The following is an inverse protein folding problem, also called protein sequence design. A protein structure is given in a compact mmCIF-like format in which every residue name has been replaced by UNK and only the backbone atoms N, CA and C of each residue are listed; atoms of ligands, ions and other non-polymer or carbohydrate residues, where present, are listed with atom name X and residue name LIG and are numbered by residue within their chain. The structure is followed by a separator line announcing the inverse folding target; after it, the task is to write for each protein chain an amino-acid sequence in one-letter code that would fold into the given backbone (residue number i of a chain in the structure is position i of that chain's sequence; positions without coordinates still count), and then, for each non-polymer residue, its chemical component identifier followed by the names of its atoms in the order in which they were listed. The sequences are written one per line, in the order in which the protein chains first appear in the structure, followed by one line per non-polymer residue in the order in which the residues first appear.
data_IF_037646871954
#
_entry.id   IF_037646871954
#
_cell.length_a   1.000
_cell.length_b   1.000
_cell.length_c   1.000
_cell.angle_alpha   90.00
_cell.angle_beta   90.00
_cell.angle_gamma   90.00
#
_symmetry.space_group_name_H-M   'P 1'
#
loop_
_entity.id
_entity.type
_entity.pdbx_description
1 polymer ?
#
# COMPACT_ATOMS: atom_id res chain seq x y z
N UNK A 1 -3.24 31.32 41.13
CA UNK A 1 -3.98 30.32 41.24
C UNK A 1 -4.18 29.77 39.46
N UNK A 2 -3.58 28.87 39.29
CA UNK A 2 -3.47 28.45 38.06
C UNK A 2 -4.55 27.33 37.74
N UNK A 3 -5.78 27.37 36.97
CA UNK A 3 -6.30 25.96 36.59
C UNK A 3 -5.42 24.69 36.21
N UNK A 4 -6.03 23.65 36.82
CA UNK A 4 -5.21 22.65 35.81
C UNK A 4 -5.77 22.38 34.30
N UNK A 5 -5.14 22.24 33.81
CA UNK A 5 -5.19 21.92 32.34
C UNK A 5 -5.91 20.60 32.26
N UNK A 6 -7.55 20.58 31.64
CA UNK A 6 -7.95 19.70 31.49
C UNK A 6 -7.10 18.61 30.87
N UNK A 7 -6.66 16.87 31.16
CA UNK A 7 -6.21 16.27 30.59
C UNK A 7 -7.42 15.22 29.33
N UNK A 8 -6.78 15.16 28.18
CA UNK A 8 -7.27 14.41 27.49
C UNK A 8 -8.86 14.77 26.64
N UNK A 9 -8.11 16.16 26.14
CA UNK A 9 -9.17 16.48 24.12
C UNK A 9 -8.61 15.37 23.33
N UNK A 10 -9.63 14.51 22.54
CA UNK A 10 -9.22 13.95 21.63
C UNK A 10 -9.26 14.31 20.74
N UNK A 11 -8.36 15.84 20.40
CA UNK A 11 -7.91 16.65 19.61
C UNK A 11 -7.72 16.23 18.55
N UNK A 12 -9.03 16.27 16.99
CA UNK A 12 -8.55 16.39 15.64
C UNK A 12 -6.84 16.72 15.39
N UNK A 13 -6.01 15.49 14.89
CA UNK A 13 -4.73 16.38 14.54
C UNK A 13 -4.94 17.76 13.50
N UNK A 14 -4.00 18.90 13.86
CA UNK A 14 -4.37 20.09 13.83
C UNK A 14 -4.83 20.03 11.89
N UNK A 15 -5.41 20.87 11.46
CA UNK A 15 -5.90 21.01 10.33
C UNK A 15 -4.84 21.14 9.35
N UNK A 16 -3.48 21.87 9.97
CA UNK A 16 -2.25 21.89 9.07
C UNK A 16 -1.84 20.37 9.00
N UNK A 17 -1.82 19.07 9.85
CA UNK A 17 -1.26 18.07 9.59
C UNK A 17 -1.62 17.31 8.35
N UNK A 18 -3.29 17.01 8.27
CA UNK A 18 -4.27 16.09 7.43
C UNK A 18 -3.89 17.62 5.68
N UNK A 19 -3.60 18.75 6.13
CA UNK A 19 -3.23 19.18 4.54
C UNK A 19 -2.12 19.58 3.98
N UNK A 20 -0.75 18.87 5.50
CA UNK A 20 0.09 18.35 5.02
C UNK A 20 0.13 16.64 4.02
N UNK A 21 -0.76 15.94 4.85
CA UNK A 21 -0.59 14.28 4.23
C UNK A 21 -1.31 14.59 2.35
N UNK A 22 -2.01 15.36 2.50
CA UNK A 22 -2.87 15.34 1.29
C UNK A 22 -1.93 16.02 0.44
N UNK A 23 -0.87 17.01 0.84
CA UNK A 23 0.09 17.75 -0.10
C UNK A 23 1.39 17.02 -0.65
N UNK A 24 1.44 16.02 0.52
CA UNK A 24 2.62 14.94 0.06
C UNK A 24 1.59 13.75 -0.88
N UNK A 25 0.18 13.08 -0.28
CA UNK A 25 0.11 12.37 -1.91
C UNK A 25 -0.41 12.39 -3.02
N UNK A 26 -0.11 14.37 -2.58
CA UNK A 26 -0.37 14.71 -4.15
C UNK A 26 0.41 15.03 -4.79
N UNK A 27 1.40 15.54 -4.03
CA UNK A 27 2.95 15.58 -4.56
C UNK A 27 3.26 13.88 -5.34
N UNK A 28 3.41 12.71 -4.36
CA UNK A 28 3.59 11.46 -4.82
C UNK A 28 2.90 11.14 -6.29
N UNK A 29 1.87 11.29 -6.16
CA UNK A 29 0.90 11.16 -7.48
C UNK A 29 1.62 12.02 -8.71
N UNK A 30 2.16 12.82 -8.40
CA UNK A 30 2.42 14.07 -9.31
C UNK A 30 3.75 13.47 -9.72
N UNK A 31 4.78 12.75 -9.08
CA UNK A 31 6.11 11.59 -9.39
C UNK A 31 5.75 10.68 -9.78
N UNK A 32 4.82 10.08 -9.82
CA UNK A 32 4.09 8.91 -10.48
C UNK A 32 3.73 8.93 -11.80
N UNK A 33 2.39 10.27 -11.92
CA UNK A 33 2.66 10.37 -13.21
C UNK A 33 3.11 11.02 -13.93
N UNK A 34 4.22 11.75 -13.76
CA UNK A 34 5.51 11.74 -14.56
C UNK A 34 6.90 10.91 -14.94
N UNK A 35 6.44 10.01 -14.15
CA UNK A 35 7.56 8.75 -14.48
C UNK A 35 6.74 7.65 -15.64
N UNK A 36 5.25 7.94 -15.59
CA UNK A 36 4.29 7.07 -16.63
C UNK A 36 4.98 8.13 -18.04
N UNK A 37 4.52 9.80 -17.74
CA UNK A 37 4.58 10.67 -18.58
C UNK A 37 6.32 10.23 -19.54
N UNK A 38 6.59 10.20 -18.82
CA UNK A 38 8.49 10.54 -19.09
C UNK A 38 8.76 9.12 -19.73
N UNK A 39 8.21 8.22 -20.05
CA UNK A 39 7.40 6.78 -20.62
C UNK A 39 8.95 5.71 -19.84
N UNK A 40 9.56 5.78 -18.38
CA UNK A 40 10.50 5.04 -18.11
C UNK A 40 10.31 3.76 -17.93
N UNK A 41 8.81 3.49 -17.68
CA UNK A 41 8.77 1.46 -17.34
C UNK A 41 9.39 0.87 -18.73
N UNK A 42 9.59 1.13 -19.84
CA UNK A 42 10.15 0.63 -21.04
C UNK A 42 11.84 0.58 -20.46
N UNK A 43 12.07 2.30 -20.56
CA UNK A 43 13.35 2.34 -20.20
C UNK A 43 14.39 0.97 -19.10
N UNK A 44 13.60 0.86 -18.00
CA UNK A 44 13.81 -0.02 -16.87
C UNK A 44 13.46 -1.66 -17.15
N UNK A 45 12.51 -1.64 -18.19
CA UNK A 45 11.86 -3.19 -18.15
C UNK A 45 13.53 -3.58 -19.36
N UNK A 46 14.38 -2.58 -20.21
CA UNK A 46 14.98 -3.41 -20.77
C UNK A 46 16.14 -3.26 -20.49
N UNK A 47 16.78 -2.50 -19.14
CA UNK A 47 17.68 -3.06 -17.52
C UNK A 47 17.51 -4.94 -17.14
N UNK A 48 16.49 -5.16 -17.27
CA UNK A 48 16.45 -6.71 -16.75
C UNK A 48 15.72 -7.61 -18.46
N UNK A 49 15.12 -7.10 -19.16
CA UNK A 49 14.09 -7.99 -20.50
C UNK A 49 15.28 -7.48 -21.86
N UNK A 50 15.36 -8.22 -23.25
CA UNK A 50 15.44 -8.11 -24.33
C UNK A 50 14.75 -8.83 -24.93
N UNK A 51 15.15 -8.84 -26.44
CA UNK A 51 14.13 -9.69 -27.11
C UNK A 51 13.87 -10.93 -27.35
N UNK A 52 14.56 -11.51 -26.53
CA UNK A 52 14.90 -12.69 -26.04
C UNK A 52 13.83 -13.12 -24.68
N UNK A 53 13.28 -12.50 -23.96
CA UNK A 53 12.54 -12.16 -22.87
C UNK A 53 13.41 -11.86 -21.96
N UNK A 54 12.76 -12.52 -20.58
CA UNK A 54 13.66 -11.59 -19.17
C UNK A 54 14.19 -13.10 -18.42
N UNK A 55 15.77 -12.91 -18.94
CA UNK A 55 16.45 -13.99 -18.24
C UNK A 55 16.06 -14.35 -16.84
N UNK A 56 15.46 -13.52 -16.13
CA UNK A 56 14.52 -13.64 -14.44
C UNK A 56 13.80 -14.49 -14.14
N UNK A 57 12.90 -14.65 -15.48
CA UNK A 57 11.19 -14.75 -15.69
C UNK A 57 11.12 -16.08 -14.77
N UNK A 58 11.80 -16.90 -14.77
CA UNK A 58 11.79 -18.46 -14.03
C UNK A 58 12.62 -18.80 -13.26
N UNK A 59 13.84 -18.06 -12.92
CA UNK A 59 14.97 -18.43 -11.76
C UNK A 59 14.21 -18.52 -10.78
N UNK A 60 14.98 -19.83 -10.33
CA UNK A 60 14.44 -20.72 -9.03
C UNK A 60 14.05 -19.45 -7.77
N UNK A 61 14.78 -18.65 -7.69
CA UNK A 61 14.78 -17.00 -6.45
C UNK A 61 13.86 -16.89 -6.51
N UNK A 62 13.24 -15.85 -7.88
CA UNK A 62 12.64 -15.23 -8.08
C UNK A 62 11.27 -15.95 -8.14
N UNK A 63 10.90 -16.93 -8.85
CA UNK A 63 9.65 -17.78 -8.35
C UNK A 63 9.60 -18.08 -7.05
N UNK A 64 10.42 -18.48 -6.53
CA UNK A 64 9.36 -19.39 -5.08
C UNK A 64 9.94 -18.64 -3.89
N UNK A 65 11.20 -18.07 -3.95
CA UNK A 65 11.74 -17.12 -2.85
C UNK A 65 10.33 -15.68 -2.85
N UNK A 66 11.15 -14.69 -3.85
CA UNK A 66 10.88 -14.14 -4.23
C UNK A 66 8.87 -13.43 -4.39
N UNK A 67 8.27 -14.08 -5.24
CA UNK A 67 7.17 -14.09 -5.53
C UNK A 67 6.21 -14.81 -4.81
N UNK A 68 6.38 -16.39 -4.44
CA UNK A 68 5.52 -17.35 -3.85
C UNK A 68 5.89 -17.55 -2.34
N UNK A 69 6.84 -17.36 -2.03
CA UNK A 69 7.53 -17.00 -0.72
C UNK A 69 7.08 -16.00 0.12
N UNK A 70 7.47 -14.74 -0.79
CA UNK A 70 6.66 -13.42 0.02
C UNK A 70 5.35 -13.34 -0.53
N UNK A 71 4.05 -14.18 -1.30
CA UNK A 71 2.83 -13.86 -1.37
C UNK A 71 2.31 -14.57 0.25
N UNK A 72 3.13 -15.62 0.06
CA UNK A 72 2.71 -16.50 1.81
C UNK A 72 3.13 -15.60 2.77
N UNK A 73 4.05 -15.17 3.20
CA UNK A 73 4.91 -14.50 4.33
C UNK A 73 3.50 -12.79 4.08
N UNK A 74 3.26 -12.55 3.13
CA UNK A 74 2.55 -11.90 3.36
C UNK A 74 0.93 -11.69 3.64
N UNK A 75 0.44 -12.74 3.35
CA UNK A 75 -0.92 -13.65 3.94
C UNK A 75 -0.36 -13.93 5.58
N UNK A 76 0.48 -14.47 5.77
CA UNK A 76 0.89 -14.78 7.32
C UNK A 76 1.05 -13.42 7.90
N UNK A 77 1.48 -12.47 7.41
CA UNK A 77 1.62 -11.32 8.45
C UNK A 77 0.23 -10.53 8.64
N UNK A 78 -0.73 -10.66 7.38
CA UNK A 78 -1.85 -10.40 7.78
C UNK A 78 -2.60 -11.07 8.60
N UNK A 79 -2.86 -12.34 8.39
CA UNK A 79 -3.33 -13.30 9.33
C UNK A 79 -3.02 -12.77 10.66
N UNK A 80 -1.55 -12.71 11.35
CA UNK A 80 -0.91 -12.52 12.97
C UNK A 80 -1.19 -10.60 12.72
N UNK A 81 -1.58 -9.87 12.32
CA UNK A 81 -2.16 -8.67 12.41
C UNK A 81 -3.30 -8.66 12.72
N UNK A 82 -4.06 -9.36 11.94
CA UNK A 82 -5.39 -10.03 12.40
C UNK A 82 -5.76 -10.21 13.83
N UNK A 83 -5.28 -11.58 13.78
CA UNK A 83 -4.85 -12.20 15.78
C UNK A 83 -4.47 -10.84 16.69
N UNK A 84 -3.61 -10.08 15.92
CA UNK A 84 -3.00 -9.48 17.03
C UNK A 84 -3.86 -8.19 17.39
N UNK A 85 -5.13 -8.20 17.00
CA UNK A 85 -6.50 -7.33 17.31
C UNK A 85 -7.26 -7.61 18.44
N UNK A 86 -7.05 -9.32 19.11
CA UNK A 86 -7.41 -9.89 20.28
C UNK A 86 -6.47 -10.30 21.24
N UNK A 87 -5.13 -10.66 20.31
CA UNK A 87 -4.11 -11.17 21.40
C UNK A 87 -2.91 -10.22 20.86
N UNK A 88 -2.47 -8.99 21.34
CA UNK A 88 -1.50 -7.80 21.01
C UNK A 88 -0.33 -8.43 21.52
N UNK A 89 0.83 -8.82 20.89
CA UNK A 89 1.77 -8.47 21.21
C UNK A 89 2.77 -7.23 21.21
N UNK A 90 4.08 -7.01 21.54
CA UNK A 90 5.22 -6.30 21.02
C UNK A 90 4.04 -4.49 20.87
N UNK A 91 5.06 -4.11 20.03
CA UNK A 91 4.43 -2.38 19.84
C UNK A 91 2.56 -2.59 19.66
N UNK A 92 1.82 -3.41 19.50
CA UNK A 92 0.36 -3.85 19.32
C UNK A 92 -0.35 -3.85 20.85
N UNK A 93 0.06 -4.27 21.78
CA UNK A 93 0.09 -3.89 23.15
C UNK A 93 -0.56 -2.47 23.65
N UNK A 94 0.46 -1.19 22.91
CA UNK A 94 -0.11 -0.27 23.19
C UNK A 94 -0.84 0.80 22.88
N UNK A 95 -1.64 0.22 21.53
CA UNK A 95 -2.10 0.08 20.68
C UNK A 95 -4.23 0.28 21.45
N UNK A 96 -5.21 0.80 21.41
CA UNK A 96 -6.18 0.41 21.72
C UNK A 96 -6.64 -0.43 20.42
N UNK A 97 -8.26 -1.10 20.91
CA UNK A 97 -8.95 -2.08 19.86
C UNK A 97 -9.00 -1.71 18.82
N UNK A 98 -9.19 -0.26 18.50
CA UNK A 98 -9.78 0.43 17.34
C UNK A 98 -8.62 0.91 16.41
N UNK A 99 -7.61 1.42 17.30
CA UNK A 99 -6.41 1.36 16.49
C UNK A 99 -5.57 0.11 15.69
N UNK A 100 -5.84 -1.05 16.49
CA UNK A 100 -5.50 -2.20 15.79
C UNK A 100 -6.46 -2.71 14.64
N UNK A 101 -7.75 -2.62 15.10
CA UNK A 101 -9.02 -2.90 13.81
C UNK A 101 -8.50 -1.75 12.76
N UNK A 102 -8.31 -0.78 12.91
CA UNK A 102 -7.76 0.52 12.04
C UNK A 102 -6.71 -0.21 10.85
N UNK A 103 -5.59 -0.44 11.53
CA UNK A 103 -4.45 -1.12 11.05
C UNK A 103 -5.01 -2.62 9.95
N UNK A 104 -5.54 -3.29 10.74
CA UNK A 104 -6.16 -4.81 9.69
C UNK A 104 -7.21 -3.79 9.01
N UNK A 105 -7.83 -3.07 9.01
CA UNK A 105 -9.21 -2.86 7.86
C UNK A 105 -7.85 -2.06 6.57
N UNK A 106 -7.08 -0.88 7.37
CA UNK A 106 -6.83 -0.50 6.00
C UNK A 106 -5.69 -1.33 5.28
N UNK A 107 -5.46 -2.08 6.04
CA UNK A 107 -4.79 -3.28 4.72
C UNK A 107 -5.03 -4.05 3.97
N UNK A 108 -6.67 -5.00 4.87
CA UNK A 108 -7.45 -5.83 3.96
C UNK A 108 -8.13 -4.44 2.78
N UNK A 109 -8.26 -3.14 3.46
CA UNK A 109 -8.67 -2.08 2.03
C UNK A 109 -7.81 -2.12 0.85
N UNK A 110 -7.09 -1.46 1.27
CA UNK A 110 -5.21 -1.62 0.51
C UNK A 110 -5.59 -2.77 -0.87
N UNK A 111 -5.15 -4.08 0.11
CA UNK A 111 -4.78 -5.26 -0.90
C UNK A 111 -6.62 -5.18 -1.55
N UNK A 112 -7.44 -5.03 -1.31
CA UNK A 112 -8.40 -5.34 -2.05
C UNK A 112 -8.52 -4.03 -2.95
N UNK A 113 -8.26 -2.95 -2.95
CA UNK A 113 -8.50 -1.65 -4.04
C UNK A 113 -7.17 -2.20 -4.87
N UNK A 114 -5.96 -2.42 -4.58
CA UNK A 114 -4.98 -3.16 -5.37
C UNK A 114 -5.69 -4.08 -6.57
N UNK A 115 -6.35 -4.88 -5.72
CA UNK A 115 -6.65 -6.39 -6.55
C UNK A 115 -7.85 -6.04 -7.73
N UNK A 116 -9.37 -5.25 -7.18
CA UNK A 116 -10.23 -4.53 -7.59
C UNK A 116 -9.57 -3.86 -9.24
N UNK A 117 -8.91 -2.85 -9.09
CA UNK A 117 -7.95 -2.02 -9.72
C UNK A 117 -7.02 -2.87 -11.17
N UNK A 118 -6.66 -4.21 -10.56
CA UNK A 118 -5.43 -4.79 -11.32
C UNK A 118 -7.06 -5.97 -12.21
N UNK A 119 -8.20 -6.15 -11.94
CA UNK A 119 -9.29 -7.17 -12.41
C UNK A 119 -9.32 -6.83 -13.56
N UNK A 120 -10.22 -4.94 -13.38
CA UNK A 120 -10.46 -4.33 -14.08
C UNK A 120 -9.50 -3.60 -15.21
N UNK A 121 -8.49 -3.94 -14.89
CA UNK A 121 -7.03 -3.29 -16.14
C UNK A 121 -6.78 -4.23 -17.39
N UNK A 122 -7.32 -3.48 -18.51
CA UNK A 122 -6.69 -4.46 -19.82
C UNK A 122 -4.90 -4.77 -20.07
N UNK A 123 -3.89 -4.01 -19.56
CA UNK A 123 -2.55 -3.74 -19.42
C UNK A 123 -1.88 -4.93 -19.16
N UNK A 124 -1.34 -5.41 -20.05
CA UNK A 124 -0.93 -6.90 -20.26
C UNK A 124 0.77 -6.40 -19.56
N UNK A 125 1.37 -7.77 -18.93
CA UNK A 125 2.76 -7.44 -18.30
C UNK A 125 4.05 -7.51 -19.56
N UNK A 126 4.71 -6.57 -18.74
CA UNK A 126 6.47 -6.72 -19.83
C UNK A 126 6.64 -8.13 -20.65
N UNK A 127 6.91 -9.30 -19.89
CA UNK A 127 7.25 -10.31 -20.27
C UNK A 127 6.23 -10.52 -21.42
N UNK A 128 5.02 -10.55 -21.58
CA UNK A 128 4.09 -10.56 -22.79
C UNK A 128 4.11 -9.26 -24.06
N UNK A 129 4.78 -8.42 -23.72
CA UNK A 129 5.45 -7.71 -24.61
C UNK A 129 5.81 -8.41 -26.20
N UNK A 130 5.57 -7.92 -27.42
CA UNK A 130 6.73 -8.09 -28.32
C UNK A 130 7.78 -7.79 -28.29
N UNK A 131 8.34 -6.60 -27.75
CA UNK A 131 9.45 -6.10 -27.59
C UNK A 131 10.13 -6.97 -26.83
N UNK A 132 9.47 -7.59 -25.99
CA UNK A 132 10.66 -8.73 -25.00
C UNK A 132 10.04 -10.44 -25.28
N UNK A 133 9.81 -10.46 -26.67
CA UNK A 133 9.71 -11.95 -27.39
C UNK A 133 8.36 -12.83 -27.15
N UNK A 134 7.57 -11.63 -26.21
CA UNK A 134 6.06 -12.31 -26.44
C UNK A 134 4.80 -11.68 -27.63
N UNK A 135 3.93 -11.54 -27.25
CA UNK A 135 2.73 -11.08 -28.78
C UNK A 135 1.74 -9.59 -28.66
N UNK A 136 1.88 -9.79 -27.32
CA UNK A 136 1.14 -7.85 -26.74
C UNK A 136 2.16 -6.90 -27.61
N UNK A 137 1.04 -5.99 -27.63
CA UNK A 137 1.81 -4.38 -28.18
C UNK A 137 1.81 -3.77 -27.35
N UNK A 138 2.78 -2.89 -27.08
CA UNK A 138 2.30 -1.88 -25.79
C UNK A 138 1.74 -0.85 -25.88
N UNK A 139 0.73 -0.78 -25.15
CA UNK A 139 -0.47 -0.18 -24.56
C UNK A 139 -0.27 0.81 -23.50
N UNK A 140 -0.17 1.99 -23.08
CA UNK A 140 0.04 2.43 -21.64
C UNK A 140 -1.51 1.88 -21.15
N UNK A 141 -1.31 1.99 -19.86
CA UNK A 141 -2.56 1.21 -19.24
C UNK A 141 -3.53 2.51 -18.46
N UNK A 142 -2.81 3.80 -18.98
CA UNK A 142 -4.48 5.16 -19.64
C UNK A 142 -4.95 5.04 -20.74
N UNK A 143 -4.48 3.76 -21.72
CA UNK A 143 -5.31 3.74 -22.52
C UNK A 143 -6.49 2.48 -22.52
N UNK A 144 -7.49 3.40 -21.85
CA UNK A 144 -8.68 2.48 -21.36
C UNK A 144 -9.22 2.08 -22.69
N UNK A 145 -9.81 0.86 -22.78
CA UNK A 145 -10.52 0.19 -24.05
C UNK A 145 -9.81 -0.67 -24.69
N UNK A 146 -8.61 0.07 -25.03
CA UNK A 146 -7.52 -0.70 -25.77
C UNK A 146 -7.14 -1.61 -25.09
N UNK A 147 -7.03 -2.98 -26.19
CA UNK A 147 -6.68 -4.40 -26.04
C UNK A 147 -5.50 -4.41 -26.81
N UNK A 148 -4.34 -5.10 -26.35
CA UNK A 148 -3.47 -5.19 -26.64
C UNK A 148 -2.67 -6.52 -27.20
N UNK A 149 -4.04 -7.08 -27.35
CA UNK A 149 -3.39 -8.56 -27.70
C UNK A 149 -3.10 -9.44 -26.71
N UNK A 150 -3.00 -9.03 -25.08
CA UNK A 150 -2.08 -10.11 -24.19
C UNK A 150 -3.34 -10.58 -22.80
N UNK A 151 -2.76 -10.99 -21.96
CA UNK A 151 -3.58 -11.09 -21.20
C UNK A 151 -4.43 -10.60 -20.65
N UNK A 152 -3.86 -9.10 -20.14
CA UNK A 152 -4.48 -7.98 -19.23
C UNK A 152 -4.14 -8.32 -17.64
N UNK A 153 -4.48 -7.63 -17.19
CA UNK A 153 -4.42 -7.76 -15.07
C UNK A 153 -3.10 -7.46 -14.97
N UNK A 154 -2.08 -6.71 -15.62
CA UNK A 154 -1.25 -6.42 -14.87
C UNK A 154 -0.94 -5.15 -14.30
N UNK A 155 -1.44 -4.72 -14.60
CA UNK A 155 -1.73 -3.10 -14.00
C UNK A 155 -2.37 -3.05 -12.85
N UNK A 156 -2.27 -2.13 -11.15
CA UNK A 156 -1.29 -2.28 -10.34
C UNK A 156 -0.50 -3.79 -10.45
N UNK A 157 0.36 -3.23 -9.50
CA UNK A 157 1.19 -4.63 -9.67
C UNK A 157 0.59 -5.41 -7.87
N UNK A 158 0.05 -5.96 -7.67
CA UNK A 158 -0.58 -6.83 -6.80
C UNK A 158 0.34 -7.82 -6.17
N UNK A 159 1.97 -7.87 -6.08
CA UNK A 159 2.89 -8.66 -4.88
C UNK A 159 3.75 -7.37 -4.57
N UNK A 160 3.53 -6.54 -4.96
CA UNK A 160 4.07 -5.22 -4.54
C UNK A 160 3.49 -4.54 -3.14
N UNK A 161 1.61 -4.72 -3.70
CA UNK A 161 0.67 -4.49 -2.22
C UNK A 161 1.24 -5.20 -1.01
N UNK A 162 1.54 -6.75 -1.39
CA UNK A 162 1.56 -7.51 -0.03
C UNK A 162 2.85 -7.00 0.90
N UNK A 163 3.66 -6.01 0.87
CA UNK A 163 4.42 -5.23 1.23
C UNK A 163 3.60 -4.06 1.30
N UNK A 164 3.36 -2.82 0.94
CA UNK A 164 2.28 -1.70 0.63
C UNK A 164 1.67 -1.36 1.45
N UNK A 165 0.67 -2.68 1.41
CA UNK A 165 -0.88 -2.79 2.27
C UNK A 165 -0.12 -2.42 3.93
N UNK A 166 0.79 -2.21 4.35
CA UNK A 166 1.10 -2.11 5.85
C UNK A 166 1.62 -0.76 5.97
N UNK A 167 1.32 -0.15 5.11
CA UNK A 167 1.68 1.26 5.16
C UNK A 167 0.58 2.05 6.29
N UNK A 168 -0.40 1.66 6.56
CA UNK A 168 -1.40 1.42 7.76
C UNK A 168 -1.14 1.59 9.20
N UNK A 169 -0.11 0.62 9.05
CA UNK A 169 0.26 0.69 10.60
C UNK A 169 1.60 1.98 11.00
N UNK A 170 1.96 2.95 9.78
CA UNK A 170 2.12 4.49 10.19
C UNK A 170 1.10 4.94 11.02
N UNK A 171 -0.10 5.49 10.45
CA UNK A 171 -1.59 5.42 11.15
C UNK A 171 -1.93 5.24 12.02
N UNK A 172 -1.77 4.05 12.30
CA UNK A 172 -2.40 3.74 13.84
C UNK A 172 -1.75 4.12 14.76
N UNK A 173 -0.10 3.91 14.48
CA UNK A 173 1.15 3.81 15.57
C UNK A 173 1.05 5.71 15.83
N UNK A 174 1.44 6.36 14.31
CA UNK A 174 1.93 7.48 14.81
C UNK A 174 1.78 8.35 16.21
N UNK A 175 0.23 8.51 17.00
CA UNK A 175 -0.34 9.10 17.63
C UNK A 175 0.52 8.79 18.58
N UNK A 176 0.53 7.31 19.66
CA UNK A 176 1.55 6.55 20.46
C UNK A 176 2.68 6.25 20.37
N UNK A 177 3.06 6.21 19.40
CA UNK A 177 4.49 5.42 19.12
C UNK A 177 5.32 5.73 17.70
N UNK A 178 5.68 7.17 17.59
CA UNK A 178 6.29 7.92 16.86
C UNK A 178 7.28 7.02 15.75
N UNK A 179 8.14 7.15 16.81
CA UNK A 179 9.51 5.74 16.11
C UNK A 179 9.17 4.77 15.74
N UNK A 180 8.16 3.35 16.23
CA UNK A 180 7.27 2.50 15.86
C UNK A 180 6.84 2.62 14.22
N UNK A 181 6.01 3.90 14.37
CA UNK A 181 5.05 4.29 13.35
C UNK A 181 6.45 4.37 11.97
N UNK A 182 7.39 5.28 11.97
CA UNK A 182 8.33 5.56 11.34
C UNK A 182 8.93 3.79 10.87
N UNK A 183 9.34 3.49 11.50
CA UNK A 183 9.56 1.67 11.20
C UNK A 183 9.24 1.05 10.45
N UNK A 184 7.86 1.51 11.05
CA UNK A 184 6.39 0.32 9.96
C UNK A 184 6.76 0.69 8.77
N UNK A 185 6.07 2.37 8.43
CA UNK A 185 6.26 3.29 7.25
C UNK A 185 7.27 2.67 6.48
N UNK A 186 8.61 2.25 6.73
CA UNK A 186 10.02 2.85 6.22
C UNK A 186 10.23 0.95 5.61
N UNK A 187 9.34 -0.23 6.41
CA UNK A 187 9.68 -1.40 6.21
C UNK A 187 8.55 -1.36 5.36
N UNK A 188 7.39 -1.25 5.51
CA UNK A 188 6.33 -1.53 3.98
C UNK A 188 7.05 -0.88 3.09
N UNK A 189 7.32 0.33 3.15
CA UNK A 189 7.96 0.35 1.55
C UNK A 189 8.73 0.05 1.03
N UNK A 190 10.04 0.11 2.01
CA UNK A 190 11.23 -0.98 1.30
C UNK A 190 10.90 -3.19 0.82
N UNK A 191 10.00 -3.22 1.85
CA UNK A 191 9.35 -4.26 1.30
C UNK A 191 8.66 -4.33 0.12
N UNK A 192 7.77 -3.39 -0.55
CA UNK A 192 6.79 -3.73 -1.42
C UNK A 192 7.95 -3.21 -2.38
N UNK A 193 8.61 -2.45 -2.30
CA UNK A 193 10.02 -1.69 -3.03
C UNK A 193 10.90 -2.88 -4.02
N UNK A 194 11.32 -4.14 -2.44
CA UNK A 194 12.02 -4.80 -3.12
C UNK A 194 10.87 -6.06 -4.11
N UNK A 195 9.57 -5.89 -3.76
CA UNK A 195 8.33 -7.07 -4.24
C UNK A 195 8.82 -6.42 -5.20
N UNK A 196 8.52 -5.35 -5.55
CA UNK A 196 8.09 -4.58 -7.10
C UNK A 196 9.25 -4.71 -8.19
N UNK A 197 10.40 -4.34 -7.64
CA UNK A 197 11.65 -4.92 -8.56
C UNK A 197 12.14 -5.95 -8.69
N UNK A 198 11.83 -7.23 -7.50
CA UNK A 198 11.96 -8.48 -8.09
C UNK A 198 10.93 -8.88 -9.22
N UNK A 199 9.51 -8.61 -8.77
CA UNK A 199 8.60 -8.53 -10.21
C UNK A 199 9.00 -7.69 -11.34
N UNK A 200 9.63 -6.85 -11.55
CA UNK A 200 9.90 -5.96 -12.66
C UNK A 200 11.34 -6.80 -13.32
N UNK A 201 12.41 -7.24 -12.44
CA UNK A 201 13.35 -8.06 -13.01
C UNK A 201 12.92 -9.44 -13.51
N UNK A 202 11.76 -9.85 -13.71
CA UNK A 202 11.14 -11.27 -14.07
C UNK A 202 10.55 -10.57 -15.05
N UNK A 203 10.01 -9.08 -15.64
CA UNK A 203 8.97 -8.90 -16.87
C UNK A 203 7.47 -9.12 -16.39
N UNK A 204 7.28 -9.20 -14.94
CA UNK A 204 5.86 -9.56 -14.42
C UNK A 204 5.17 -8.01 -14.38
N UNK A 205 6.10 -7.22 -13.93
CA UNK A 205 5.28 -5.77 -13.88
C UNK A 205 6.23 -4.54 -14.23
N UNK A 206 5.44 -3.54 -14.98
CA UNK A 206 6.35 -2.40 -15.10
C UNK A 206 6.55 -1.35 -13.66
N UNK A 207 7.78 -0.63 -13.56
CA UNK A 207 7.80 -0.07 -12.26
C UNK A 207 6.81 1.14 -11.76
N UNK A 208 5.87 1.53 -13.00
CA UNK A 208 4.67 2.26 -12.65
C UNK A 208 3.36 1.72 -11.93
N UNK A 209 3.40 0.45 -12.59
CA UNK A 209 2.66 -0.64 -11.53
C UNK A 209 3.19 -0.87 -10.39
N UNK A 210 4.51 -0.99 -9.78
CA UNK A 210 4.61 -0.55 -8.36
C UNK A 210 4.55 0.43 -7.83
N UNK A 211 4.69 1.88 -8.24
CA UNK A 211 4.43 2.99 -7.76
C UNK A 211 3.10 3.05 -7.70
N UNK A 212 2.40 3.27 -8.54
CA UNK A 212 0.72 3.13 -8.40
C UNK A 212 0.55 2.28 -7.33
N UNK A 213 0.76 1.08 -7.24
CA UNK A 213 0.38 0.31 -5.76
C UNK A 213 0.63 0.65 -4.63
N UNK A 214 1.67 1.51 -4.29
CA UNK A 214 2.13 2.09 -3.29
C UNK A 214 1.39 3.40 -2.85
N UNK A 215 1.13 4.02 -3.95
CA UNK A 215 0.61 5.43 -3.93
C UNK A 215 -0.95 4.98 -3.14
N UNK A 216 -1.40 3.94 -3.98
CA UNK A 216 -2.88 3.29 -3.56
C UNK A 216 -2.85 2.29 -2.39
N UNK A 217 -1.92 2.25 -1.95
CA UNK A 217 -2.04 1.87 -0.31
C UNK A 217 -1.76 2.71 0.33
N UNK A 218 -0.98 3.85 0.07
CA UNK A 218 -1.04 4.55 1.25
C UNK A 218 -2.17 5.61 1.34
N UNK A 219 -2.81 6.12 -0.06
CA UNK A 219 -4.61 6.70 0.09
C UNK A 219 -5.37 6.11 0.53
N UNK A 220 -5.12 4.95 0.37
CA UNK A 220 -6.08 3.72 0.95
C UNK A 220 -6.11 4.18 2.45
N UNK A 221 -5.30 3.64 2.94
CA UNK A 221 -4.55 3.74 4.35
C UNK A 221 -4.75 4.92 4.83
N UNK A 222 -4.56 6.10 4.12
CA UNK A 222 -5.11 7.85 4.63
C UNK A 222 -6.51 7.74 4.92
N UNK A 223 -7.10 7.25 3.94
CA UNK A 223 -8.40 7.53 4.21
C UNK A 223 -9.06 6.58 5.13
N UNK A 224 -8.62 5.50 5.07
CA UNK A 224 -9.61 4.58 6.74
C UNK A 224 -9.01 5.15 7.89
N UNK A 225 -8.00 5.89 8.20
CA UNK A 225 -7.49 6.44 9.38
C UNK A 225 -8.31 8.24 9.29
N UNK A 226 -8.82 8.87 8.33
CA UNK A 226 -9.77 9.84 8.48
C UNK A 226 -11.49 8.99 8.88
N UNK A 227 -11.32 8.06 7.75
CA UNK A 227 -12.90 7.18 8.56
C UNK A 227 -12.53 6.99 9.92
N UNK A 228 -11.57 6.36 10.14
CA UNK A 228 -11.78 5.78 11.57
C UNK A 228 -11.61 6.97 12.56
N UNK A 229 -11.31 7.76 12.65
CA UNK A 229 -11.29 9.03 13.33
C UNK A 229 -12.92 9.65 13.35
N UNK A 230 -13.21 10.03 11.90
CA UNK A 230 -14.61 10.54 12.10
C UNK A 230 -15.52 9.24 12.99
N UNK A 231 -15.37 8.24 12.94
CA UNK A 231 -16.07 6.99 13.61
C UNK A 231 -16.02 7.50 15.28
N UNK A 232 -14.48 7.41 15.61
CA UNK A 232 -14.46 7.92 17.32
C UNK A 232 -14.83 8.92 17.42
N UNK A 233 -14.92 9.66 16.96
CA UNK A 233 -15.90 11.39 17.06
C UNK A 233 -16.98 11.34 17.23
N UNK A 234 -17.81 10.24 16.40
CA UNK A 234 -19.04 10.25 16.30
C UNK A 234 -19.71 9.16 17.28
N UNK A 235 -18.82 8.41 18.07
CA UNK A 235 -19.20 7.23 19.36
C UNK A 235 -18.67 7.43 20.38
N UNK A 236 -18.23 9.14 20.68
CA UNK A 236 -17.67 9.38 21.67
C UNK A 236 -19.06 9.88 22.85
N UNK A 237 -19.24 9.58 23.89
CA UNK A 237 -20.31 10.04 24.70
C UNK A 237 -20.46 11.84 24.80
N UNK A 238 -21.21 12.48 24.99
CA UNK A 238 -21.55 13.61 25.18
C UNK A 238 -20.90 14.08 26.20
N UNK A 239 -19.95 15.17 26.67
CA UNK A 239 -19.31 16.15 27.24
C UNK A 239 -20.36 16.00 28.46
N UNK A 240 -20.31 15.67 29.65
CA UNK A 240 -21.51 15.27 30.82
C UNK A 240 -22.47 14.26 31.24
N UNK A 241 -22.33 13.10 30.25
CA UNK A 241 -22.22 12.26 30.70
C UNK A 241 -21.16 11.45 31.65
N UNK A 242 -21.83 11.65 33.19
CA UNK A 242 -20.97 11.35 34.12
C UNK A 242 -21.39 9.98 34.21
N UNK A 243 -21.03 8.70 34.66
CA UNK A 243 -21.28 7.61 34.63
C UNK A 243 -21.89 7.86 36.05
N UNK A 244 -23.23 7.12 36.56
CA UNK A 244 -24.64 6.71 37.70
C UNK A 244 -23.31 6.36 38.81
N UNK A 245 -22.46 7.10 39.54
CA UNK A 245 -22.24 7.30 40.61
C UNK A 245 -22.66 5.64 41.38
N UNK A 246 -21.67 4.59 41.67
CA UNK A 246 -21.85 3.36 42.83
C UNK A 246 -21.48 3.67 43.64
#
# INVERSE_FOLDING_TARGET
MRLPSSPLDPALPPFSAQRRIAAWTLACLALVVLWDFLGRDLSLAHAFGSGSGFPLRDQWFFVHVAHEGARRVGWLLVLLLALGVWWPLGPLRRLDMGERLQWVVSALLALAAVSIAKNLSSTSCPWDLAEFGGVARYASHWAWGLVDGGGGRCFPAGHASAGFAFVGGWFALRRTQPRAACACLVASLVAGLVLGLAQQARGAHFMSHTLWSAWLCWTVAWMADLGARALRVRLAPPPGAAAPAA
#
